data_IF_285262238920
#
_entry.id   IF_285262238920
#
_cell.length_a   1.000
_cell.length_b   1.000
_cell.length_c   1.000
_cell.angle_alpha   90.00
_cell.angle_beta   90.00
_cell.angle_gamma   90.00
#
_symmetry.space_group_name_H-M   'P 1'
#
loop_
_entity.id
_entity.type
_entity.pdbx_description
1 polymer ?
#
# COMPACT_ATOMS: atom_id res chain seq x y z
N UNK A 1 4.27 -9.67 1.93
CA UNK A 1 3.93 -11.00 1.79
C UNK A 1 4.90 -11.39 0.40
N UNK A 2 4.49 -12.78 0.16
CA UNK A 2 5.30 -13.18 -1.12
C UNK A 2 5.29 -12.47 -2.73
N UNK A 3 3.86 -11.86 -2.59
CA UNK A 3 3.37 -11.26 -3.95
C UNK A 3 3.96 -9.64 -3.91
N UNK A 4 4.70 -9.38 -2.97
CA UNK A 4 5.55 -8.23 -3.09
C UNK A 4 7.16 -7.95 -2.75
N UNK A 5 7.29 -9.22 -2.45
CA UNK A 5 8.61 -9.39 -2.37
C UNK A 5 9.20 -10.85 -2.84
N UNK A 6 8.29 -11.16 -3.85
CA UNK A 6 9.09 -12.36 -4.06
C UNK A 6 9.98 -12.87 -5.35
N UNK A 7 10.36 -11.58 -5.93
CA UNK A 7 10.78 -11.43 -7.41
C UNK A 7 12.58 -10.89 -6.45
N UNK A 8 12.38 -10.63 -4.97
CA UNK A 8 14.13 -9.50 -4.52
C UNK A 8 15.15 -10.27 -5.06
N UNK A 9 15.23 -11.43 -4.62
CA UNK A 9 16.38 -12.16 -5.55
C UNK A 9 16.94 -12.08 -6.51
N UNK A 10 15.81 -12.08 -7.77
CA UNK A 10 16.28 -11.89 -9.09
C UNK A 10 16.74 -10.29 -9.55
N UNK A 11 16.15 -9.46 -8.13
CA UNK A 11 16.35 -8.19 -8.64
C UNK A 11 17.72 -7.49 -8.27
N UNK A 12 17.85 -8.29 -6.93
CA UNK A 12 19.13 -8.34 -6.25
C UNK A 12 20.36 -8.95 -7.45
N UNK A 13 20.16 -9.85 -7.68
CA UNK A 13 21.03 -10.44 -9.01
C UNK A 13 21.71 -9.19 -10.18
N UNK A 14 20.60 -8.89 -10.50
CA UNK A 14 20.67 -7.70 -11.84
C UNK A 14 21.48 -6.67 -11.06
N UNK A 15 21.00 -6.20 -9.97
CA UNK A 15 21.38 -4.73 -9.59
C UNK A 15 21.72 -4.74 -8.00
N UNK A 16 22.79 -5.36 -7.85
CA UNK A 16 23.18 -5.83 -6.60
C UNK A 16 23.87 -4.32 -5.99
N UNK A 17 23.42 -3.22 -6.68
CA UNK A 17 23.66 -2.06 -5.65
C UNK A 17 22.87 -1.25 -5.19
N UNK A 18 21.50 -1.92 -5.60
CA UNK A 18 20.47 -1.26 -5.14
C UNK A 18 20.16 -1.30 -3.28
N UNK A 19 19.46 0.25 -3.31
CA UNK A 19 18.94 0.22 -1.82
C UNK A 19 17.53 -0.73 -2.06
N UNK A 20 17.34 -1.15 -0.52
CA UNK A 20 16.41 -1.78 -0.56
C UNK A 20 15.72 -1.43 0.73
N UNK A 21 14.73 -0.53 0.99
CA UNK A 21 13.81 0.27 1.83
C UNK A 21 13.12 -0.62 2.36
N UNK A 22 13.00 -1.20 3.73
CA UNK A 22 11.90 -2.73 3.72
C UNK A 22 11.42 -2.02 5.47
N UNK A 23 10.23 -2.89 5.37
CA UNK A 23 10.05 -2.41 7.48
C UNK A 23 11.01 -2.87 7.75
N UNK A 24 11.39 -2.56 9.19
CA UNK A 24 12.21 -3.38 10.06
C UNK A 24 11.88 -4.17 10.61
N UNK A 25 10.99 -4.89 10.61
CA UNK A 25 10.10 -6.13 11.27
C UNK A 25 9.72 -7.08 10.35
N UNK A 26 9.87 -6.74 8.94
CA UNK A 26 10.13 -7.54 8.03
C UNK A 26 11.18 -8.01 7.67
N UNK A 27 12.41 -7.92 7.80
CA UNK A 27 13.61 -8.01 7.42
C UNK A 27 13.92 -9.81 8.07
N UNK A 28 13.40 -9.81 8.85
CA UNK A 28 13.64 -11.49 9.01
C UNK A 28 12.77 -12.55 8.05
N UNK A 29 11.79 -12.45 7.89
CA UNK A 29 11.08 -13.01 7.03
C UNK A 29 11.33 -13.09 5.54
N UNK A 30 11.69 -11.74 5.30
CA UNK A 30 11.78 -11.87 3.77
C UNK A 30 13.39 -12.41 3.36
N UNK A 31 14.24 -11.82 4.58
CA UNK A 31 15.85 -12.41 4.17
C UNK A 31 15.71 -14.31 4.40
N UNK A 32 14.78 -14.71 4.90
CA UNK A 32 14.30 -16.46 4.92
C UNK A 32 13.80 -16.79 3.63
N UNK A 33 12.90 -16.05 3.68
CA UNK A 33 11.83 -16.77 2.63
C UNK A 33 12.69 -16.43 0.86
N UNK A 34 12.98 -15.33 0.54
CA UNK A 34 13.88 -14.94 -0.02
C UNK A 34 15.11 -15.61 -0.70
N UNK A 35 15.87 -16.28 0.60
CA UNK A 35 17.31 -16.54 0.83
C UNK A 35 18.27 -15.53 -0.10
N UNK A 36 18.04 -14.42 0.64
CA UNK A 36 19.11 -13.24 0.84
C UNK A 36 20.06 -13.13 1.63
N UNK A 37 21.29 -12.97 1.07
CA UNK A 37 22.16 -12.59 2.47
C UNK A 37 22.08 -10.96 2.66
N UNK A 38 21.75 -10.98 3.98
CA UNK A 38 21.72 -9.62 4.41
C UNK A 38 22.80 -8.59 4.09
N UNK A 39 23.91 -9.67 4.33
CA UNK A 39 25.48 -8.61 4.78
C UNK A 39 25.91 -8.29 3.43
N UNK A 40 25.25 -8.65 2.55
CA UNK A 40 26.08 -8.30 1.29
C UNK A 40 24.96 -7.29 0.32
N UNK A 41 24.31 -7.00 0.59
CA UNK A 41 23.03 -5.68 0.25
C UNK A 41 22.59 -4.90 1.19
N UNK A 42 22.26 -3.73 0.65
CA UNK A 42 21.84 -2.34 0.84
C UNK A 42 20.55 -2.36 1.92
N UNK A 43 20.41 -3.05 2.90
CA UNK A 43 19.09 -3.02 3.57
C UNK A 43 18.95 -1.50 4.45
N UNK A 44 17.81 -0.51 4.05
CA UNK A 44 17.33 0.65 4.80
C UNK A 44 16.48 -0.47 5.44
N UNK A 45 16.22 -0.39 6.85
CA UNK A 45 15.30 -0.57 7.63
C UNK A 45 14.21 0.72 8.07
N UNK A 46 13.11 0.68 7.74
CA UNK A 46 11.85 1.66 7.55
C UNK A 46 11.31 1.22 8.65
N UNK A 47 11.21 2.30 9.31
CA UNK A 47 10.08 2.71 10.71
C UNK A 47 8.69 3.44 10.25
N UNK A 48 7.85 3.87 10.79
CA UNK A 48 6.97 4.66 10.89
C UNK A 48 7.51 6.30 10.82
N UNK A 49 6.89 6.62 9.50
CA UNK A 49 7.35 8.43 9.39
C UNK A 49 8.65 8.60 9.66
N UNK A 50 9.58 7.78 9.08
CA UNK A 50 10.71 7.83 8.38
C UNK A 50 10.90 8.75 6.67
N UNK A 51 12.06 9.65 6.86
CA UNK A 51 12.26 10.24 5.25
C UNK A 51 13.55 9.46 5.21
N UNK A 52 13.68 8.82 3.95
CA UNK A 52 14.65 8.78 3.23
C UNK A 52 15.08 9.58 2.35
N UNK A 53 16.37 10.24 1.78
CA UNK A 53 16.28 11.23 0.75
C UNK A 53 17.48 10.52 0.18
N UNK A 54 17.58 10.97 -1.03
CA UNK A 54 18.37 10.03 -2.46
C UNK A 54 18.41 10.84 -3.54
N UNK A 55 19.25 11.08 -3.93
CA UNK A 55 19.77 11.98 -5.29
C UNK A 55 18.10 12.00 -6.83
N UNK A 56 17.22 12.68 -6.50
CA UNK A 56 16.28 12.75 -7.46
C UNK A 56 15.06 12.48 -6.84
N UNK A 57 14.95 11.78 -5.60
CA UNK A 57 14.02 11.36 -5.06
C UNK A 57 13.50 11.09 -3.31
N UNK A 58 12.51 11.98 -2.84
CA UNK A 58 12.00 11.89 -1.37
C UNK A 58 11.55 10.33 -1.00
N UNK A 59 11.43 9.61 -0.18
CA UNK A 59 10.70 8.74 0.32
C UNK A 59 10.09 8.80 1.71
N UNK A 60 8.69 9.18 1.86
CA UNK A 60 8.60 9.07 3.57
C UNK A 60 7.33 7.66 3.91
N UNK A 61 7.37 7.40 4.96
CA UNK A 61 7.10 6.08 5.18
C UNK A 61 5.72 6.14 6.11
N UNK A 62 4.66 5.39 6.05
CA UNK A 62 3.88 5.43 6.67
C UNK A 62 3.19 3.94 7.42
N UNK A 63 3.25 3.47 8.44
CA UNK A 63 3.00 2.18 8.70
C UNK A 63 1.51 2.16 8.91
N UNK A 64 1.39 0.79 8.51
CA UNK A 64 -0.31 0.74 8.10
C UNK A 64 -0.36 -1.06 8.78
N UNK A 65 -1.70 -1.02 8.97
CA UNK A 65 -2.45 -2.92 9.38
C UNK A 65 -2.87 -3.84 8.10
N UNK A 66 -2.33 -4.83 8.01
CA UNK A 66 -3.42 -5.54 6.73
C UNK A 66 -4.05 -6.70 7.71
N UNK A 67 -4.40 -7.05 6.66
CA UNK A 67 -4.54 -8.50 7.42
C UNK A 67 -3.89 -9.36 7.37
N UNK A 68 -4.32 -10.40 8.95
CA UNK A 68 -3.75 -12.07 8.57
C UNK A 68 -4.52 -12.71 7.72
N UNK A 69 -4.06 -13.68 7.39
CA UNK A 69 -4.60 -14.51 6.28
C UNK A 69 -5.73 -15.12 6.65
N UNK A 70 -6.51 -15.82 5.86
CA UNK A 70 -7.97 -16.50 5.99
C UNK A 70 -8.15 -16.60 7.21
N UNK A 71 -8.08 -17.25 7.97
CA UNK A 71 -8.33 -17.35 9.67
C UNK A 71 -8.49 -15.98 10.19
N UNK A 72 -9.97 -15.58 10.04
CA UNK A 72 -10.46 -14.61 10.74
C UNK A 72 -10.51 -15.04 12.26
N UNK A 73 -9.78 -14.79 12.93
CA UNK A 73 -9.85 -15.33 14.36
C UNK A 73 -9.93 -13.51 15.12
N UNK A 74 -11.49 -13.28 15.37
CA UNK A 74 -11.17 -11.57 15.37
C UNK A 74 -10.28 -11.81 17.21
N UNK A 75 -9.34 -10.80 16.81
CA UNK A 75 -8.74 -10.36 17.97
C UNK A 75 -9.78 -9.36 19.08
N UNK A 76 -10.62 -9.00 18.36
CA UNK A 76 -12.24 -8.46 19.44
C UNK A 76 -12.40 -9.95 20.40
N UNK A 77 -11.76 -9.53 21.93
CA UNK A 77 -12.07 -10.47 22.79
C UNK A 77 -11.11 -11.65 22.94
N UNK A 78 -9.89 -11.80 22.09
CA UNK A 78 -8.49 -12.50 22.82
C UNK A 78 -8.54 -11.58 24.13
N UNK A 79 -8.33 -12.25 25.26
CA UNK A 79 -7.32 -12.38 26.52
C UNK A 79 -6.13 -12.13 26.05
N UNK A 80 -4.93 -12.13 27.12
CA UNK A 80 -3.59 -12.47 26.74
C UNK A 80 -3.24 -13.69 26.93
N UNK A 81 -4.37 -14.78 26.80
CA UNK A 81 -4.21 -16.05 26.47
C UNK A 81 -3.38 -16.45 24.99
N UNK A 82 -3.81 -15.50 24.18
CA UNK A 82 -3.73 -16.02 22.69
C UNK A 82 -2.11 -15.63 22.06
N UNK A 83 -1.10 -15.13 23.16
CA UNK A 83 0.30 -14.74 22.94
C UNK A 83 0.57 -15.81 24.10
N UNK A 84 0.32 -17.05 24.48
CA UNK A 84 0.56 -18.00 25.45
C UNK A 84 0.77 -19.44 24.63
N UNK A 85 1.73 -20.40 25.15
CA UNK A 85 1.98 -21.46 24.76
C UNK A 85 1.17 -22.66 25.31
N UNK A 86 1.40 -23.61 25.31
CA UNK A 86 0.50 -24.82 25.49
C UNK A 86 0.19 -24.70 27.24
N UNK A 87 1.08 -24.28 27.54
CA UNK A 87 1.81 -24.12 29.48
C UNK A 87 1.28 -23.11 29.69
N UNK A 88 0.74 -22.04 29.08
CA UNK A 88 0.28 -21.10 29.59
C UNK A 88 1.56 -19.64 29.78
N UNK A 89 2.60 -19.88 29.25
CA UNK A 89 3.98 -18.71 29.28
C UNK A 89 3.52 -18.37 28.09
N UNK A 90 4.21 -17.06 28.33
CA UNK A 90 4.36 -16.20 27.04
C UNK A 90 5.15 -16.48 25.92
N UNK A 91 4.79 -17.00 24.95
CA UNK A 91 5.11 -17.67 23.72
C UNK A 91 5.53 -15.74 22.99
N UNK A 92 6.95 -15.53 22.84
CA UNK A 92 7.19 -14.52 22.14
C UNK A 92 7.13 -14.84 20.71
N UNK A 93 7.17 -15.92 20.18
CA UNK A 93 7.21 -15.80 18.40
C UNK A 93 5.77 -15.47 18.71
N UNK A 94 4.88 -16.26 18.47
CA UNK A 94 3.10 -15.81 18.85
C UNK A 94 2.94 -14.52 18.76
N UNK A 95 2.95 -14.18 19.72
CA UNK A 95 3.33 -12.66 19.71
C UNK A 95 3.81 -11.49 18.83
N UNK A 96 5.08 -11.77 18.74
CA UNK A 96 5.45 -11.07 17.85
C UNK A 96 5.20 -11.35 15.95
N UNK A 97 4.84 -12.61 15.96
CA UNK A 97 4.04 -12.39 14.60
C UNK A 97 2.54 -12.22 14.66
N UNK A 98 1.98 -12.14 15.75
CA UNK A 98 0.49 -11.32 16.13
C UNK A 98 0.54 -9.77 15.63
N UNK A 99 1.78 -8.88 16.32
CA UNK A 99 1.88 -7.73 15.86
C UNK A 99 2.19 -7.21 14.79
N UNK A 100 3.35 -8.15 13.98
CA UNK A 100 4.25 -7.48 12.80
C UNK A 100 3.56 -7.90 11.70
N UNK A 101 3.30 -9.73 11.52
CA UNK A 101 2.43 -10.08 10.46
C UNK A 101 1.48 -9.34 10.15
N UNK A 102 1.14 -8.64 10.50
CA UNK A 102 0.17 -7.67 10.14
C UNK A 102 0.28 -6.05 9.57
N UNK A 103 1.83 -6.31 10.04
CA UNK A 103 2.51 -4.58 9.69
C UNK A 103 2.78 -4.41 8.31
N UNK A 104 2.12 -3.43 7.20
CA UNK A 104 2.66 -3.05 5.77
C UNK A 104 3.18 -1.63 6.32
N UNK A 105 3.88 -1.38 4.94
CA UNK A 105 4.24 0.12 4.73
C UNK A 105 3.53 0.94 3.32
N UNK A 106 3.00 1.88 3.94
CA UNK A 106 2.40 2.77 2.83
C UNK A 106 3.57 4.41 2.43
N UNK A 107 4.07 4.20 1.31
CA UNK A 107 4.63 5.14 1.07
C UNK A 107 4.33 6.56 0.04
N UNK A 108 4.72 7.47 0.73
CA UNK A 108 4.66 8.88 -0.80
C UNK A 108 6.25 8.96 -1.40
N UNK A 109 6.21 9.18 -2.29
CA UNK A 109 7.61 9.27 -3.21
C UNK A 109 7.40 10.97 -4.20
N UNK A 110 8.44 11.31 -3.78
CA UNK A 110 8.58 12.97 -3.72
C UNK A 110 9.77 13.10 -4.82
N UNK A 111 9.32 13.24 -6.32
CA UNK A 111 11.06 13.66 -7.25
C UNK A 111 11.78 14.97 -6.97
N UNK A 112 12.96 15.23 -7.16
CA UNK A 112 13.02 16.50 -7.25
C UNK A 112 12.88 17.46 -8.26
N UNK A 113 11.76 17.28 -9.05
CA UNK A 113 10.98 18.01 -10.08
C UNK A 113 9.54 17.87 -9.43
N UNK A 114 9.09 17.48 -8.24
CA UNK A 114 8.08 18.01 -7.37
C UNK A 114 6.93 17.08 -7.71
N UNK A 115 7.22 16.18 -8.66
CA UNK A 115 6.29 15.61 -9.21
C UNK A 115 6.33 13.89 -7.75
N UNK A 116 4.68 13.80 -7.28
CA UNK A 116 4.16 13.06 -5.54
C UNK A 116 3.24 11.98 -5.65
N UNK A 117 3.83 10.57 -5.86
CA UNK A 117 2.89 9.77 -6.14
C UNK A 117 2.79 9.10 -4.46
N UNK A 118 1.91 8.28 -4.03
CA UNK A 118 1.40 8.15 -2.68
C UNK A 118 0.84 6.24 -3.30
N UNK A 119 1.55 5.50 -2.81
CA UNK A 119 1.13 4.39 -2.47
C UNK A 119 0.74 3.62 -1.27
N UNK A 120 -0.95 3.41 -1.16
CA UNK A 120 -1.45 2.91 -0.49
C UNK A 120 -1.87 1.74 -0.51
N UNK A 121 -0.97 1.02 0.15
CA UNK A 121 -1.20 -0.63 0.01
C UNK A 121 -2.13 -1.81 0.90
N UNK A 122 -3.18 -0.33 1.27
CA UNK A 122 -3.81 -1.21 2.39
C UNK A 122 -3.70 -0.66 3.66
N UNK A 123 -5.05 -0.57 4.07
CA UNK A 123 -5.09 0.04 5.98
C UNK A 123 -6.13 -0.54 6.34
N UNK A 124 -6.56 -1.38 7.43
CA UNK A 124 -7.31 -2.09 8.08
C UNK A 124 -7.64 -1.74 9.60
N UNK A 125 -8.59 -1.65 10.24
CA UNK A 125 -8.96 -1.89 11.50
C UNK A 125 -8.08 -2.68 12.55
N UNK A 126 -7.16 -2.09 13.81
CA UNK A 126 -6.61 -2.32 14.55
C UNK A 126 -7.13 -4.24 15.29
N UNK A 127 -8.63 -4.64 14.57
CA UNK A 127 -8.78 -6.08 15.13
C UNK A 127 -8.37 -7.01 13.67
N UNK A 128 -8.23 -5.82 12.55
CA UNK A 128 -7.58 -6.58 11.53
C UNK A 128 -9.35 -6.72 10.12
N UNK A 129 -9.90 -5.86 10.72
CA UNK A 129 -11.24 -6.23 9.91
C UNK A 129 -12.08 -4.32 9.02
N UNK A 130 -12.38 -3.99 8.27
CA UNK A 130 -13.03 -2.57 7.51
C UNK A 130 -11.75 -2.22 7.74
N UNK A 131 -12.07 -0.41 7.11
CA UNK A 131 -11.21 0.37 6.21
C UNK A 131 -10.96 1.29 7.41
N UNK A 132 -9.80 1.55 7.54
CA UNK A 132 -9.46 2.23 8.52
C UNK A 132 -8.49 3.42 7.59
N UNK A 133 -8.48 4.93 8.05
CA UNK A 133 -7.50 6.09 7.41
C UNK A 133 -7.15 6.64 8.74
N UNK A 134 -5.58 6.79 8.77
CA UNK A 134 -4.78 7.82 9.03
C UNK A 134 -4.84 8.85 8.86
N UNK A 135 -6.20 9.35 8.87
CA UNK A 135 -6.03 11.03 7.97
C UNK A 135 -5.28 11.95 8.21
N UNK A 136 -4.27 12.09 9.43
CA UNK A 136 -2.79 12.27 9.84
C UNK A 136 -1.89 12.40 8.73
N UNK A 137 -1.88 11.55 7.93
CA UNK A 137 -1.22 11.32 7.01
C UNK A 137 -1.37 11.26 5.15
N UNK A 138 -2.62 11.46 5.31
CA UNK A 138 -3.06 11.64 4.01
C UNK A 138 -4.10 12.33 3.38
N UNK A 139 -4.67 13.28 4.71
CA UNK A 139 -5.91 14.30 4.88
C UNK A 139 -5.15 14.94 3.76
N UNK A 140 -5.62 15.60 2.61
CA UNK A 140 -4.73 16.90 2.25
C UNK A 140 -3.19 16.33 1.40
N UNK A 141 -2.94 15.43 1.17
CA UNK A 141 -1.85 14.82 0.61
C UNK A 141 -1.63 15.35 -1.13
N UNK A 142 -2.53 15.48 -1.66
CA UNK A 142 -2.65 15.98 -2.96
C UNK A 142 -1.44 15.37 -3.71
N UNK A 143 -1.28 14.29 -3.99
CA UNK A 143 -0.56 13.06 -4.69
C UNK A 143 -0.92 13.95 -6.01
N UNK A 144 -0.03 13.91 -7.19
CA UNK A 144 -0.15 13.64 -8.54
C UNK A 144 -0.38 12.18 -8.76
N UNK A 145 0.11 11.28 -8.36
CA UNK A 145 -0.58 10.19 -8.70
C UNK A 145 -1.25 9.22 -6.93
N UNK A 146 -1.61 8.16 -7.28
CA UNK A 146 -2.25 7.83 -6.05
C UNK A 146 -3.05 6.73 -6.54
N UNK A 147 -1.63 5.48 -6.31
CA UNK A 147 -2.43 4.09 -6.42
C UNK A 147 -2.60 3.63 -4.95
N UNK A 148 -3.81 2.85 -5.18
CA UNK A 148 -4.75 2.55 -4.30
C UNK A 148 -4.92 1.13 -4.39
N UNK A 149 -4.27 0.19 -3.39
CA UNK A 149 -4.94 -1.22 -3.28
C UNK A 149 -6.68 -1.90 -3.41
N UNK A 150 -7.19 -2.62 -4.34
CA UNK A 150 -8.31 -3.04 -4.50
C UNK A 150 -7.98 -4.51 -3.77
N UNK A 151 -8.73 -4.80 -2.55
CA UNK A 151 -8.61 -5.64 -2.26
C UNK A 151 -10.11 -6.09 -1.51
N UNK A 152 -10.87 -7.01 -1.95
CA UNK A 152 -12.13 -7.24 -1.17
C UNK A 152 -12.02 -7.19 0.24
N UNK A 153 -10.97 -7.15 1.35
CA UNK A 153 -11.42 -7.17 2.73
C UNK A 153 -11.58 -5.08 2.88
N UNK A 154 -10.92 -4.07 1.87
CA UNK A 154 -11.42 -3.07 2.02
C UNK A 154 -12.81 -2.73 1.45
N UNK A 155 -13.69 -3.30 0.97
CA UNK A 155 -14.82 -3.61 0.23
C UNK A 155 -16.18 -4.38 0.83
N UNK A 156 -15.96 -4.44 2.24
CA UNK A 156 -16.59 -4.79 2.78
C UNK A 156 -16.61 -6.48 2.66
N UNK A 157 -15.89 -7.04 2.28
CA UNK A 157 -15.82 -8.36 2.03
C UNK A 157 -16.60 -9.15 1.08
N UNK A 158 -17.55 -8.61 0.29
CA UNK A 158 -17.93 -8.89 -0.93
C UNK A 158 -17.65 -8.94 -2.21
N UNK A 159 -16.71 -9.18 -2.56
CA UNK A 159 -16.43 -9.28 -3.92
C UNK A 159 -17.15 -8.78 -5.56
N UNK A 160 -17.69 -9.47 -5.09
CA UNK A 160 -18.89 -9.25 -6.17
C UNK A 160 -20.06 -8.26 -5.69
N UNK A 161 -20.27 -7.62 -5.18
CA UNK A 161 -20.66 -6.25 -4.77
C UNK A 161 -20.12 -5.44 -3.80
N UNK A 162 -18.71 -4.71 -4.36
CA UNK A 162 -17.94 -4.05 -3.25
C UNK A 162 -18.81 -3.22 -2.74
N UNK A 163 -18.60 -2.65 -1.58
CA UNK A 163 -18.87 -1.35 -0.61
C UNK A 163 -17.86 -0.34 -0.94
N UNK A 164 -18.21 0.39 -2.07
CA UNK A 164 -17.28 1.54 -2.63
C UNK A 164 -17.35 2.78 -1.63
N UNK A 165 -18.20 2.73 -0.60
CA UNK A 165 -18.30 4.32 -0.01
C UNK A 165 -17.25 4.42 0.82
N UNK A 166 -16.82 3.83 1.66
CA UNK A 166 -15.69 4.19 2.56
C UNK A 166 -14.17 4.21 1.59
N UNK A 167 -14.26 3.46 0.68
CA UNK A 167 -12.77 4.21 -0.07
C UNK A 167 -12.84 5.44 -0.91
N UNK A 168 -14.02 5.21 -1.58
CA UNK A 168 -14.43 6.55 -2.47
C UNK A 168 -14.48 8.00 -1.24
N UNK A 169 -14.80 7.96 -0.37
CA UNK A 169 -14.42 9.35 0.86
C UNK A 169 -13.12 9.52 1.09
N UNK A 170 -12.25 8.50 1.02
CA UNK A 170 -10.74 8.26 1.08
C UNK A 170 -10.59 8.67 0.07
N UNK A 171 -10.25 8.36 -0.89
CA UNK A 171 -10.02 9.29 -1.96
C UNK A 171 -9.82 10.33 -2.72
N UNK A 172 -11.28 10.75 -1.70
CA UNK A 172 -11.52 12.08 -1.96
C UNK A 172 -11.03 13.44 -0.41
N UNK A 173 -10.65 12.50 0.04
CA UNK A 173 -9.93 13.29 1.42
C UNK A 173 -8.23 13.52 0.97
N UNK A 174 -7.54 12.49 0.13
CA UNK A 174 -6.56 12.29 -0.44
C UNK A 174 -6.47 13.37 -1.57
N UNK A 175 -6.91 13.93 -2.07
CA UNK A 175 -7.44 14.82 -3.34
C UNK A 175 -6.14 15.14 -4.33
N UNK A 176 -6.16 13.80 -4.84
CA UNK A 176 -5.05 13.05 -5.91
C UNK A 176 -5.41 13.89 -7.40
N UNK A 177 -4.54 13.93 -7.99
CA UNK A 177 -5.06 14.76 -9.04
C UNK A 177 -4.85 13.27 -10.23
N UNK A 178 -4.58 11.98 -9.90
CA UNK A 178 -4.71 10.87 -10.81
C UNK A 178 -4.95 9.75 -9.56
N UNK A 179 -5.35 9.08 -9.75
CA UNK A 179 -6.17 7.46 -9.11
C UNK A 179 -5.81 6.66 -9.71
N UNK A 180 -5.25 5.55 -9.45
CA UNK A 180 -5.05 4.38 -9.98
C UNK A 180 -5.33 2.65 -9.25
N UNK A 181 -6.17 2.10 -9.15
CA UNK A 181 -6.38 0.81 -8.56
C UNK A 181 -5.02 -0.39 -8.85
N UNK A 182 -4.28 -0.42 -8.03
CA UNK A 182 -3.43 -1.86 -7.71
C UNK A 182 -4.19 -3.08 -6.95
N UNK A 183 -3.18 -3.96 -7.06
CA UNK A 183 -3.58 -5.71 -6.82
C UNK A 183 -4.63 -5.77 -7.23
N UNK A 184 -5.51 -5.59 -8.63
CA UNK A 184 -7.05 -5.69 -9.10
C UNK A 184 -6.76 -6.74 -9.82
N UNK A 185 -6.36 -7.84 -9.46
CA UNK A 185 -6.55 -9.33 -10.10
C UNK A 185 -7.49 -10.10 -10.22
N UNK A 186 -8.27 -9.56 -9.01
CA UNK A 186 -9.52 -10.30 -9.16
C UNK A 186 -11.00 -9.64 -9.63
N UNK A 187 -10.88 -8.33 -9.91
CA UNK A 187 -11.74 -7.47 -10.54
C UNK A 187 -11.57 -7.33 -12.42
N UNK A 188 -12.62 -7.31 -12.93
CA UNK A 188 -12.53 -6.82 -14.61
C UNK A 188 -12.37 -5.60 -14.75
N UNK A 189 -11.94 -5.06 -16.23
CA UNK A 189 -11.82 -4.16 -16.48
C UNK A 189 -13.03 -3.42 -16.52
N UNK A 190 -13.95 -3.87 -16.57
CA UNK A 190 -15.68 -3.16 -16.34
C UNK A 190 -15.77 -3.00 -15.09
N UNK A 191 -15.51 -4.22 -14.21
CA UNK A 191 -16.17 -3.90 -12.86
C UNK A 191 -15.00 -2.70 -12.71
N UNK A 192 -13.65 -2.42 -12.49
CA UNK A 192 -12.44 -0.97 -12.03
C UNK A 192 -13.43 -0.32 -12.40
N UNK A 193 -13.58 -0.15 -13.70
CA UNK A 193 -14.41 1.38 -14.56
C UNK A 193 -15.69 1.77 -13.18
N UNK A 194 -17.08 0.51 -12.99
CA UNK A 194 -17.87 1.04 -12.32
C UNK A 194 -17.46 1.28 -11.16
N UNK A 195 -16.31 0.80 -10.46
CA UNK A 195 -15.86 1.18 -9.04
C UNK A 195 -15.48 2.49 -9.25
N UNK A 196 -14.48 3.00 -10.19
CA UNK A 196 -14.08 4.24 -10.10
C UNK A 196 -15.74 5.52 -10.54
N UNK A 197 -16.33 5.00 -11.30
CA UNK A 197 -17.84 5.99 -11.43
C UNK A 197 -17.91 6.10 -10.01
N UNK A 198 -18.37 5.41 -9.12
CA UNK A 198 -18.53 5.66 -8.13
C UNK A 198 -17.38 6.40 -7.11
N UNK A 199 -16.60 6.34 -7.24
CA UNK A 199 -15.58 7.17 -6.47
C UNK A 199 -15.45 8.74 -6.93
N UNK A 200 -15.32 8.53 -7.85
CA UNK A 200 -15.59 9.67 -9.13
C UNK A 200 -16.66 10.72 -8.33
N UNK A 201 -18.12 10.30 -8.22
CA UNK A 201 -19.22 10.60 -7.21
C UNK A 201 -19.28 11.41 -6.02
N UNK A 202 -17.90 10.91 -5.43
CA UNK A 202 -17.50 11.18 -3.76
C UNK A 202 -16.45 12.38 -4.14
N UNK A 203 -15.78 12.36 -5.50
CA UNK A 203 -15.20 13.52 -5.39
C UNK A 203 -15.43 14.60 -5.60
N UNK A 204 -16.67 14.69 -6.53
CA UNK A 204 -17.43 15.41 -7.22
C UNK A 204 -18.03 16.29 -5.73
N UNK A 205 -18.64 15.00 -5.12
CA UNK A 205 -19.39 15.93 -3.87
C UNK A 205 -18.52 16.18 -3.17
N UNK A 206 -17.17 16.29 -3.38
CA UNK A 206 -16.25 16.91 -2.51
C UNK A 206 -15.91 18.27 -2.77
N UNK A 207 -15.94 18.45 -3.92
CA UNK A 207 -15.14 19.78 -5.02
C UNK A 207 -13.85 19.15 -5.50
N UNK A 208 -13.65 17.93 -5.58
CA UNK A 208 -12.39 17.28 -6.00
C UNK A 208 -12.58 16.96 -7.52
N UNK A 209 -11.25 17.61 -8.23
CA UNK A 209 -11.33 16.79 -9.52
C UNK A 209 -10.44 15.88 -9.61
N UNK A 210 -10.21 14.35 -9.70
CA UNK A 210 -9.92 13.45 -9.78
C UNK A 210 -9.64 12.57 -11.10
N UNK A 211 -8.94 12.45 -11.29
CA UNK A 211 -9.05 11.63 -12.97
C UNK A 211 -8.71 10.24 -12.18
N UNK A 212 -9.57 8.98 -12.78
CA UNK A 212 -9.17 7.71 -12.59
C UNK A 212 -9.09 6.63 -13.78
N UNK A 213 -7.99 6.38 -13.63
CA UNK A 213 -7.16 5.52 -15.00
C UNK A 213 -7.31 3.93 -13.98
N UNK A 214 -7.58 3.14 -14.84
CA UNK A 214 -7.22 1.65 -14.87
C UNK A 214 -6.54 1.30 -15.84
N UNK A 215 -5.57 0.79 -15.37
CA UNK A 215 -3.98 0.87 -16.06
C UNK A 215 -4.44 -0.99 -16.62
N UNK A 216 -3.77 -0.95 -17.93
CA UNK A 216 -3.59 -1.93 -18.37
C UNK A 216 -2.46 -3.12 -17.87
N UNK A 217 -2.38 -4.57 -17.46
CA UNK A 217 -1.17 -5.06 -17.26
C UNK A 217 -0.24 -5.03 -18.48
N UNK A 218 1.10 -4.88 -17.87
CA UNK A 218 2.17 -4.92 -19.13
C UNK A 218 2.54 -3.85 -19.98
N UNK A 219 1.65 -2.70 -19.93
CA UNK A 219 1.52 -1.07 -19.98
C UNK A 219 2.37 -0.09 -20.05
N UNK A 220 3.36 0.88 -20.57
CA UNK A 220 3.70 1.72 -20.15
C UNK A 220 3.22 2.58 -19.97
N UNK A 221 2.76 3.37 -19.02
CA UNK A 221 2.55 5.10 -18.52
C UNK A 221 3.58 6.18 -18.53
N UNK A 222 3.45 7.16 -18.51
CA UNK A 222 4.16 8.57 -18.48
C UNK A 222 3.02 9.34 -18.19
N UNK A 223 3.67 10.15 -17.14
CA UNK A 223 2.73 11.22 -16.23
C UNK A 223 4.01 12.52 -16.77
N UNK A 224 3.57 13.58 -16.73
CA UNK A 224 3.29 15.12 -16.86
C UNK A 224 3.03 15.53 -16.16
N UNK A 225 4.07 16.55 -15.63
CA UNK A 225 3.14 17.60 -15.26
C UNK A 225 3.66 19.30 -15.14
N UNK A 226 2.49 19.68 -15.67
CA UNK A 226 2.95 21.42 -15.71
C UNK A 226 3.36 22.31 -15.03
N UNK A 227 3.59 23.69 -15.15
CA UNK A 227 3.94 24.82 -14.22
C UNK A 227 2.63 25.42 -12.99
N UNK A 228 1.65 25.23 -13.94
CA UNK A 228 0.44 25.26 -12.69
C UNK A 228 0.02 23.74 -11.80
N UNK A 229 0.76 22.42 -12.21
CA UNK A 229 0.26 21.47 -11.35
C UNK A 229 -0.70 20.64 -12.01
N UNK A 230 -0.70 20.85 -13.11
CA UNK A 230 -1.72 19.92 -13.67
C UNK A 230 -1.15 18.73 -13.91
N UNK A 231 -1.57 17.58 -14.26
CA UNK A 231 -0.96 16.08 -14.33
C UNK A 231 -1.64 15.53 -15.58
N UNK A 232 -0.93 15.22 -16.53
CA UNK A 232 -1.04 15.12 -18.05
C UNK A 232 -0.42 13.16 -18.09
N UNK A 233 -1.28 12.45 -18.79
CA UNK A 233 -1.01 10.94 -18.80
C UNK A 233 -0.93 10.44 -20.04
N UNK A 234 -0.06 9.50 -20.78
CA UNK A 234 0.12 9.51 -21.67
C UNK A 234 0.76 7.89 -21.73
N UNK A 235 0.44 6.85 -23.02
CA UNK A 235 1.29 5.87 -23.45
C UNK A 235 2.02 5.66 -23.90
N UNK A 236 3.30 5.07 -23.23
CA UNK A 236 4.94 4.80 -23.63
C UNK A 236 5.46 3.49 -24.66
N UNK A 237 5.45 3.95 -25.94
CA UNK A 237 5.99 3.10 -27.00
C UNK A 237 6.81 2.45 -26.60
N UNK A 238 7.18 0.94 -26.16
CA UNK A 238 8.70 0.41 -25.82
C UNK A 238 9.41 0.28 -27.06
#
# INVERSE_FOLDING_TARGET
>A
HFDHTGNLAEVLEKYPLAQIIIPEHAIPSVIVDQNVDYFSHYFTEAGAHDKFEFDGVTIETCRSNHNVGRAVNPLAGASGKLYQDAEGKVDFFKLWKWVYERELMNVKITTDEGFTILLWNSQMGADGRGFETRKYFYRDAKPDLFMYQVAGASFGGNRRNPDCGPMGRFIAEVRAKTAVPEHQQHFSYEELDRMAEQFAAHCDEAGQETTFLTPETGVWYGYTKDAEGNVGVCLIEK
#
